data_IF_071991639967
#
_entry.id   IF_071991639967
#
_cell.length_a   1.000
_cell.length_b   1.000
_cell.length_c   1.000
_cell.angle_alpha   90.00
_cell.angle_beta   90.00
_cell.angle_gamma   90.00
#
_symmetry.space_group_name_H-M   'P 1'
#
loop_
_entity.id
_entity.type
_entity.pdbx_description
1 polymer ?
#
# COMPACT_ATOMS: atom_id res chain seq x y z
N UNK A 1 -6.35 24.87 3.35
CA UNK A 1 -5.46 23.42 2.92
C UNK A 1 -6.58 22.00 2.80
N UNK A 2 -7.35 22.09 1.44
CA UNK A 2 -8.61 21.59 1.19
C UNK A 2 -7.69 19.79 0.78
N UNK A 3 -7.75 18.79 1.96
CA UNK A 3 -8.26 17.74 1.05
C UNK A 3 -8.60 17.19 2.02
N UNK A 4 -10.21 16.86 1.12
CA UNK A 4 -11.39 16.41 2.30
C UNK A 4 -11.53 14.29 2.00
N UNK A 5 -11.23 13.73 3.14
CA UNK A 5 -11.14 12.49 3.21
C UNK A 5 -12.38 12.22 2.92
N UNK A 6 -12.52 12.18 1.98
CA UNK A 6 -13.77 11.43 1.34
C UNK A 6 -14.25 10.17 1.91
N UNK A 7 -15.19 10.22 2.54
CA UNK A 7 -15.86 8.97 3.41
C UNK A 7 -16.51 7.32 2.81
N UNK A 8 -16.44 6.22 3.33
CA UNK A 8 -16.00 5.04 3.32
C UNK A 8 -17.07 4.27 2.02
N UNK A 9 -16.78 3.20 1.89
CA UNK A 9 -17.49 2.26 1.37
C UNK A 9 -16.51 0.61 1.06
N UNK A 10 -15.44 0.48 1.30
CA UNK A 10 -13.86 -0.53 1.07
C UNK A 10 -13.29 -0.14 2.17
N UNK A 11 -13.13 -0.88 2.57
CA UNK A 11 -12.26 -0.35 4.37
C UNK A 11 -10.90 -1.03 4.08
N UNK A 12 -10.23 -0.82 3.14
CA UNK A 12 -8.93 -1.16 3.06
C UNK A 12 -7.88 -0.59 3.99
N UNK A 13 -7.48 -1.31 5.16
CA UNK A 13 -6.94 -1.05 6.48
C UNK A 13 -5.57 -1.06 5.77
N UNK A 14 -4.76 0.07 6.13
CA UNK A 14 -3.76 0.32 5.67
C UNK A 14 -2.69 -0.76 6.70
N UNK A 15 -3.31 -1.17 8.06
CA UNK A 15 -2.35 -1.88 8.71
C UNK A 15 -2.61 -3.76 8.42
N UNK A 16 -3.45 -3.91 7.51
CA UNK A 16 -3.60 -5.56 7.03
C UNK A 16 -3.06 -4.96 5.93
N UNK A 17 -2.89 -4.11 4.96
CA UNK A 17 -1.89 -3.80 3.87
C UNK A 17 -0.74 -3.85 4.64
N UNK A 18 -0.05 -3.74 5.37
CA UNK A 18 0.92 -4.00 6.43
C UNK A 18 1.46 -5.45 6.43
N UNK A 19 0.54 -6.05 7.11
CA UNK A 19 0.89 -7.46 7.58
C UNK A 19 0.73 -8.09 5.96
N UNK A 20 0.13 -7.47 5.11
CA UNK A 20 0.19 -8.30 4.24
C UNK A 20 1.98 -8.09 3.14
N UNK A 21 1.90 -6.97 3.55
CA UNK A 21 3.17 -6.47 2.83
C UNK A 21 4.93 -7.76 3.41
N UNK A 22 4.33 -7.45 4.73
CA UNK A 22 5.44 -8.08 5.83
C UNK A 22 4.96 -9.74 5.45
N UNK A 23 4.21 -9.90 5.47
CA UNK A 23 3.77 -11.55 5.35
C UNK A 23 4.74 -11.73 4.26
N UNK A 24 4.12 -11.26 2.95
CA UNK A 24 4.38 -11.31 1.83
C UNK A 24 5.53 -11.07 0.97
N UNK A 25 6.45 -10.35 1.81
CA UNK A 25 7.95 -10.09 1.48
C UNK A 25 8.90 -10.82 2.37
N UNK A 26 8.06 -11.69 3.28
CA UNK A 26 8.66 -12.31 4.56
C UNK A 26 9.65 -11.42 5.37
N UNK A 27 9.63 -10.68 5.13
CA UNK A 27 10.35 -9.56 6.39
C UNK A 27 10.49 -9.67 7.68
N UNK A 28 11.03 -10.98 8.16
CA UNK A 28 11.03 -11.39 9.58
C UNK A 28 12.06 -10.06 10.62
N UNK A 29 12.62 -9.70 10.34
CA UNK A 29 13.27 -8.39 10.93
C UNK A 29 11.64 -7.19 10.72
N UNK A 30 10.88 -7.02 10.64
CA UNK A 30 9.78 -6.10 10.44
C UNK A 30 8.62 -6.55 10.76
N UNK A 31 8.06 -5.93 12.55
CA UNK A 31 7.13 -6.40 13.17
C UNK A 31 5.66 -5.39 12.25
N UNK A 32 4.43 -6.33 11.67
CA UNK A 32 3.93 -5.50 10.89
C UNK A 32 2.79 -4.26 12.17
N UNK A 33 3.06 -4.51 13.67
CA UNK A 33 2.62 -4.10 14.50
C UNK A 33 3.09 -2.96 14.92
N UNK A 34 4.39 -2.52 14.04
CA UNK A 34 5.34 -1.11 14.57
C UNK A 34 5.83 -0.40 13.18
N UNK A 35 5.03 -1.38 11.89
CA UNK A 35 5.28 -0.37 10.92
C UNK A 35 4.37 1.18 10.69
N UNK A 36 5.54 1.81 10.69
CA UNK A 36 4.67 3.15 10.42
C UNK A 36 3.81 3.10 8.94
N UNK A 37 2.64 3.53 9.35
CA UNK A 37 1.74 3.74 8.48
C UNK A 37 1.79 5.21 7.24
N UNK A 38 2.59 6.12 7.86
CA UNK A 38 2.47 7.12 7.02
C UNK A 38 4.25 7.38 6.85
N UNK A 39 4.92 6.68 7.00
CA UNK A 39 6.55 6.37 6.97
C UNK A 39 6.46 6.30 5.17
N UNK A 40 7.44 6.65 4.68
CA UNK A 40 8.04 6.39 3.20
C UNK A 40 8.45 4.68 2.93
N UNK A 41 7.51 4.20 1.95
CA UNK A 41 8.03 2.87 1.94
C UNK A 41 9.21 2.64 1.09
N UNK A 42 9.86 3.85 0.40
CA UNK A 42 11.19 3.39 -0.28
C UNK A 42 12.14 4.36 0.60
N UNK A 43 13.18 3.63 0.71
CA UNK A 43 14.49 4.71 1.60
C UNK A 43 14.70 5.07 2.72
N UNK A 44 13.48 4.86 3.19
CA UNK A 44 13.25 4.94 4.87
C UNK A 44 12.86 4.22 5.62
N UNK A 45 11.69 3.19 5.57
CA UNK A 45 11.01 2.35 6.40
C UNK A 45 11.12 1.50 6.31
N UNK A 46 10.09 0.58 5.21
CA UNK A 46 10.72 -0.57 5.36
C UNK A 46 11.62 -1.46 4.05
N UNK A 47 12.53 -0.19 3.82
CA UNK A 47 13.63 -0.14 2.87
C UNK A 47 13.17 -0.97 1.93
N UNK A 48 11.88 -0.64 0.72
CA UNK A 48 11.46 -1.78 0.26
C UNK A 48 12.31 -1.04 -1.24
N UNK A 49 12.47 -2.34 -2.13
CA UNK A 49 13.29 -2.44 -3.28
C UNK A 49 12.08 -2.11 -4.69
N UNK A 50 12.81 -1.94 -5.74
CA UNK A 50 11.97 -1.67 -6.86
C UNK A 50 11.61 -3.10 -6.99
N UNK A 51 11.95 -4.45 -6.76
CA UNK A 51 11.55 -5.81 -6.83
C UNK A 51 10.22 -6.29 -5.61
N UNK A 52 10.51 -5.78 -4.48
CA UNK A 52 9.42 -5.82 -3.56
C UNK A 52 7.85 -4.66 -3.99
N UNK A 53 8.80 -3.52 -4.64
CA UNK A 53 7.16 -3.20 -5.17
C UNK A 53 6.37 -3.85 -6.22
N UNK A 54 6.95 -5.25 -7.09
CA UNK A 54 5.99 -6.09 -8.32
C UNK A 54 5.68 -6.88 -6.98
N UNK A 55 6.32 -7.68 -6.13
CA UNK A 55 5.36 -8.58 -5.40
C UNK A 55 4.01 -7.87 -4.79
N UNK A 56 4.42 -6.68 -3.87
CA UNK A 56 3.57 -6.01 -3.26
C UNK A 56 2.11 -5.80 -4.41
N UNK A 57 2.64 -5.22 -5.75
CA UNK A 57 1.45 -5.02 -6.62
C UNK A 57 0.86 -6.02 -7.29
N UNK A 58 1.41 -7.57 -7.18
CA UNK A 58 0.86 -8.54 -7.47
C UNK A 58 0.42 -9.27 -6.29
N UNK A 59 0.43 -9.42 -5.28
CA UNK A 59 -0.31 -9.76 -3.84
C UNK A 59 -1.74 -8.77 -3.69
N UNK A 60 -1.72 -7.47 -3.98
CA UNK A 60 -2.44 -6.93 -3.82
C UNK A 60 -3.54 -7.32 -5.08
N UNK A 61 -3.15 -7.57 -6.20
CA UNK A 61 -4.00 -7.89 -7.25
C UNK A 61 -4.58 -9.64 -6.68
N UNK A 62 -3.31 -10.03 -6.02
CA UNK A 62 -4.04 -11.43 -5.79
C UNK A 62 -5.39 -11.38 -4.44
N UNK A 63 -5.20 -10.48 -3.64
CA UNK A 63 -5.92 -10.49 -2.27
C UNK A 63 -7.42 -9.31 -2.79
N UNK A 64 -7.17 -8.09 -3.51
CA UNK A 64 -8.23 -7.56 -3.49
C UNK A 64 -8.34 -7.09 -5.00
N UNK A 65 -7.86 -8.07 -5.61
CA UNK A 65 -8.39 -8.46 -7.18
C UNK A 65 -7.31 -7.01 -8.22
N UNK A 66 -7.10 -5.78 -7.75
CA UNK A 66 -6.80 -4.60 -7.96
C UNK A 66 -5.53 -4.45 -8.82
N UNK A 67 -5.58 -3.97 -10.03
CA UNK A 67 -4.47 -3.72 -10.51
C UNK A 67 -3.53 -2.45 -10.28
N UNK A 68 -2.12 -2.31 -9.29
CA UNK A 68 -1.35 -1.35 -9.85
C UNK A 68 -1.00 -1.00 -11.03
N UNK A 69 -0.46 0.13 -11.06
CA UNK A 69 -0.27 0.18 -12.49
C UNK A 69 1.01 0.94 -12.43
N UNK A 70 2.30 0.58 -13.15
CA UNK A 70 4.09 0.94 -13.05
C UNK A 70 3.84 2.33 -13.49
N UNK A 71 2.84 2.33 -14.28
CA UNK A 71 3.38 3.87 -14.93
C UNK A 71 2.03 4.76 -14.38
N UNK A 72 1.37 4.56 -13.63
CA UNK A 72 0.74 5.82 -13.04
C UNK A 72 1.28 7.30 -13.11
N UNK A 73 0.89 7.94 -13.33
CA UNK A 73 1.49 9.54 -12.68
C UNK A 73 1.31 9.54 -11.10
N UNK A 74 0.62 9.25 -10.47
CA UNK A 74 0.45 9.05 -9.25
C UNK A 74 1.25 8.29 -8.53
N UNK A 75 2.45 7.24 -9.02
CA UNK A 75 2.90 6.42 -7.95
C UNK A 75 3.83 6.87 -7.06
N UNK A 76 4.28 7.96 -7.22
CA UNK A 76 4.78 8.59 -6.37
C UNK A 76 4.15 8.66 -4.98
N UNK A 77 2.98 8.71 -5.18
CA UNK A 77 2.03 9.74 -4.26
C UNK A 77 1.14 8.53 -3.67
N UNK A 78 0.78 7.35 -4.48
CA UNK A 78 0.17 6.00 -4.30
C UNK A 78 0.88 5.31 -3.00
N UNK A 79 2.49 5.27 -3.90
CA UNK A 79 3.52 4.58 -2.85
C UNK A 79 4.34 5.55 -1.88
N UNK A 80 4.17 7.03 -1.87
CA UNK A 80 4.28 7.50 -0.43
C UNK A 80 4.23 7.18 1.03
N UNK A 81 3.33 6.30 0.73
CA UNK A 81 2.79 5.35 2.05
C UNK A 81 2.11 4.31 2.32
N UNK A 82 2.27 3.36 3.00
CA UNK A 82 1.07 2.38 3.33
C UNK A 82 -0.33 3.14 3.41
N UNK A 83 -0.35 4.06 3.81
CA UNK A 83 -1.91 4.76 4.00
C UNK A 83 -2.34 5.19 3.16
N UNK A 84 -1.21 5.80 2.25
CA UNK A 84 -1.61 6.43 0.62
C UNK A 84 -2.20 4.96 -0.26
N UNK A 85 -1.12 4.21 -0.03
CA UNK A 85 -1.19 3.20 -1.03
C UNK A 85 -3.30 2.23 -0.51
N UNK A 86 -3.42 1.89 0.39
CA UNK A 86 -4.65 1.36 1.12
C UNK A 86 -5.93 2.47 0.45
N UNK A 87 -5.50 3.56 0.69
CA UNK A 87 -6.63 4.63 0.17
C UNK A 87 -6.44 4.27 -1.46
N UNK A 88 -5.66 4.29 -1.91
CA UNK A 88 -5.78 4.03 -3.43
C UNK A 88 -6.57 2.69 -3.89
N UNK A 89 -6.04 1.40 -3.26
CA UNK A 89 -6.16 0.00 -3.47
C UNK A 89 -8.09 0.13 -3.35
N UNK A 90 -8.45 0.36 -2.06
CA UNK A 90 -9.98 0.75 -1.03
C UNK A 90 -10.29 1.77 -2.36
N UNK A 91 -10.51 2.61 -3.28
CA UNK A 91 -10.64 3.79 -4.13
C UNK A 91 -10.92 2.67 -5.37
N UNK A 92 -9.93 1.85 -6.17
CA UNK A 92 -9.89 1.20 -7.07
C UNK A 92 -10.83 -0.11 -6.75
N UNK A 93 -11.03 -0.81 -5.78
CA UNK A 93 -11.69 -1.72 -5.61
C UNK A 93 -13.13 -1.10 -4.98
N UNK A 94 -13.80 -0.04 -4.68
CA UNK A 94 -14.52 0.70 -4.54
C UNK A 94 -15.47 0.99 -6.39
N UNK A 95 -14.72 1.02 -7.55
CA UNK A 95 -14.78 1.03 -8.43
C UNK A 95 -14.82 0.12 -9.59
N UNK A 96 -14.78 -1.14 -8.96
CA UNK A 96 -15.36 -2.29 -9.18
C UNK A 96 -16.68 -2.74 -9.28
#
# INVERSE_FOLDING_TARGET
MSLGLGAPAAQVSARELATLVVEGLNLEDVNPAEVDLLAPLFGGGLDLDSLDVLEISLLVQQRYGVKLKADDPNNETIFASLQSLADHIATLAAQR
#
